data_IF_460892294782
#
_entry.id   IF_460892294782
#
_cell.length_a   1.000
_cell.length_b   1.000
_cell.length_c   1.000
_cell.angle_alpha   90.00
_cell.angle_beta   90.00
_cell.angle_gamma   90.00
#
_symmetry.space_group_name_H-M   'P 1'
#
loop_
_entity.id
_entity.type
_entity.pdbx_description
1 polymer ?
#
# COMPACT_ATOMS: atom_id res chain seq x y z
N UNK A 1 -10.74 29.35 20.27
CA UNK A 1 -11.13 28.29 20.99
C UNK A 1 -10.70 26.48 20.35
N UNK A 2 -9.78 26.25 21.22
CA UNK A 2 -9.61 25.00 20.18
C UNK A 2 -10.31 23.73 20.60
N UNK A 3 -10.96 23.22 18.98
CA UNK A 3 -11.65 21.85 19.61
C UNK A 3 -10.97 20.97 19.67
N UNK A 4 -10.48 19.85 20.87
CA UNK A 4 -9.61 18.83 20.57
C UNK A 4 -11.06 17.73 19.97
N UNK A 5 -10.70 17.47 18.85
CA UNK A 5 -11.70 16.18 18.24
C UNK A 5 -11.26 14.82 19.38
N UNK A 6 -11.76 14.61 20.39
CA UNK A 6 -11.38 13.10 20.30
C UNK A 6 -11.82 12.44 19.80
N UNK A 7 -10.82 11.46 19.44
CA UNK A 7 -10.84 10.37 18.10
C UNK A 7 -10.87 9.32 19.08
N UNK A 8 -11.88 8.24 18.78
CA UNK A 8 -11.16 6.46 19.57
C UNK A 8 -10.72 5.54 18.76
N UNK A 9 -10.39 4.64 18.72
CA UNK A 9 -9.84 3.56 18.19
C UNK A 9 -10.94 3.21 17.45
N UNK A 10 -12.00 3.05 17.66
CA UNK A 10 -13.13 2.26 17.01
C UNK A 10 -13.12 3.44 15.81
N UNK A 11 -14.02 4.81 16.53
CA UNK A 11 -13.94 5.57 15.39
C UNK A 11 -12.60 6.38 14.19
N UNK A 12 -12.09 5.22 14.46
CA UNK A 12 -10.36 5.54 13.37
C UNK A 12 -10.84 4.16 12.55
N UNK A 13 -11.42 3.06 13.10
CA UNK A 13 -11.50 1.46 12.31
C UNK A 13 -12.57 2.14 11.38
N UNK A 14 -13.65 2.38 11.72
CA UNK A 14 -14.81 2.73 10.94
C UNK A 14 -14.21 3.80 10.48
N UNK A 15 -13.18 4.58 10.00
CA UNK A 15 -13.21 5.71 8.81
C UNK A 15 -12.30 5.23 8.11
N UNK A 16 -11.22 3.89 8.68
CA UNK A 16 -10.87 3.37 7.63
C UNK A 16 -11.63 2.61 6.74
N UNK A 17 -12.62 1.63 7.57
CA UNK A 17 -13.52 0.37 6.39
C UNK A 17 -14.18 1.68 5.66
N UNK A 18 -14.60 2.98 5.72
CA UNK A 18 -15.25 3.63 5.34
C UNK A 18 -14.82 3.88 3.53
N UNK A 19 -13.24 4.47 3.92
CA UNK A 19 -12.05 4.59 2.91
C UNK A 19 -12.36 3.21 2.40
N UNK A 20 -11.85 2.09 3.01
CA UNK A 20 -11.71 0.55 2.03
C UNK A 20 -13.01 0.59 1.46
N UNK A 21 -14.48 1.01 1.71
CA UNK A 21 -15.53 0.33 0.78
C UNK A 21 -15.18 2.03 -0.50
N UNK A 22 -15.51 2.76 -0.57
CA UNK A 22 -15.23 4.16 -1.29
C UNK A 22 -14.48 3.65 -2.21
N UNK A 23 -13.18 3.20 -2.24
CA UNK A 23 -11.74 2.49 -2.86
C UNK A 23 -12.13 1.55 -3.28
N UNK A 24 -13.08 0.22 -3.23
CA UNK A 24 -13.85 -0.71 -3.62
C UNK A 24 -14.97 -0.27 -4.78
N UNK A 25 -15.39 0.92 -4.14
CA UNK A 25 -16.54 1.13 -5.05
C UNK A 25 -15.83 2.20 -6.11
N UNK A 26 -14.35 2.63 -6.40
CA UNK A 26 -14.46 2.97 -7.02
C UNK A 26 -13.79 5.03 -7.09
N UNK A 27 -14.30 5.17 -6.04
CA UNK A 27 -14.73 6.80 -5.66
C UNK A 27 -13.33 7.33 -4.76
N UNK A 28 -12.40 6.99 -5.25
CA UNK A 28 -10.84 6.99 -5.03
C UNK A 28 -10.52 8.65 -4.51
N UNK A 29 -11.50 9.41 -4.88
CA UNK A 29 -11.39 10.84 -4.16
C UNK A 29 -11.94 11.15 -2.66
N UNK A 30 -13.56 10.26 -2.98
CA UNK A 30 -13.73 10.44 -1.63
C UNK A 30 -13.00 9.39 -0.51
N UNK A 31 -12.00 7.92 -0.93
CA UNK A 31 -11.20 7.20 -0.22
C UNK A 31 -10.10 7.94 0.08
N UNK A 32 -9.43 8.63 -0.89
CA UNK A 32 -8.46 9.84 -0.39
C UNK A 32 -8.61 10.89 0.62
N UNK A 33 -9.82 11.53 1.24
CA UNK A 33 -10.15 12.41 1.46
C UNK A 33 -10.56 11.56 3.56
N UNK A 34 -11.20 10.12 3.04
CA UNK A 34 -11.43 9.50 4.62
C UNK A 34 -10.31 9.34 4.90
N UNK A 35 -9.07 8.91 4.11
CA UNK A 35 -7.63 8.23 4.67
C UNK A 35 -6.90 9.35 5.09
N UNK A 36 -6.80 10.56 4.40
CA UNK A 36 -6.51 12.15 5.39
C UNK A 36 -6.67 12.44 6.49
N UNK A 37 -8.06 12.03 6.50
CA UNK A 37 -8.71 12.04 7.71
C UNK A 37 -8.05 11.34 8.98
N UNK A 38 -8.37 10.20 8.96
CA UNK A 38 -7.35 9.31 9.02
C UNK A 38 -5.52 9.43 9.59
N UNK A 39 -4.86 9.94 8.98
CA UNK A 39 -3.95 10.15 8.93
C UNK A 39 -3.79 11.94 10.23
N UNK A 40 -4.51 12.53 9.87
CA UNK A 40 -4.37 13.83 10.90
C UNK A 40 -5.24 13.43 11.87
N UNK A 41 -6.14 13.25 12.28
CA UNK A 41 -6.22 12.16 13.47
C UNK A 41 -5.45 10.95 14.29
N UNK A 42 -4.61 10.30 13.52
CA UNK A 42 -3.74 9.81 13.79
C UNK A 42 -2.42 9.42 13.25
N UNK A 43 -1.59 10.14 13.27
CA UNK A 43 -0.59 10.38 12.62
C UNK A 43 0.86 9.63 12.43
N UNK A 44 0.62 8.41 13.25
CA UNK A 44 1.41 7.64 13.46
C UNK A 44 0.99 6.34 13.37
N UNK A 45 -0.21 6.14 12.39
CA UNK A 45 -1.04 5.06 12.16
C UNK A 45 -0.54 5.14 10.48
N UNK A 46 0.52 3.59 10.06
CA UNK A 46 1.00 3.15 8.99
C UNK A 46 -0.53 2.69 8.11
N UNK A 47 -1.26 2.39 8.54
CA UNK A 47 -2.68 1.37 7.68
C UNK A 47 -3.06 2.72 6.52
N UNK A 48 -3.12 3.79 7.43
CA UNK A 48 -3.51 5.30 6.20
C UNK A 48 -2.60 5.12 5.45
N UNK A 49 -1.36 5.65 5.95
CA UNK A 49 -0.03 5.86 4.61
C UNK A 49 -0.19 5.06 3.54
N UNK A 50 -0.26 3.56 3.88
CA UNK A 50 -0.79 2.27 2.97
C UNK A 50 -1.61 2.83 2.18
N UNK A 51 -2.96 2.98 2.78
CA UNK A 51 -4.15 3.17 1.82
C UNK A 51 -4.10 4.19 0.94
N UNK A 52 -3.50 5.55 1.54
CA UNK A 52 -2.94 6.24 0.88
C UNK A 52 -2.44 6.40 -0.53
N UNK A 53 -1.24 5.34 -0.43
CA UNK A 53 -0.37 4.41 -1.56
C UNK A 53 -1.22 3.89 -2.44
N UNK A 54 -2.20 3.15 -1.79
CA UNK A 54 -3.12 2.16 -2.76
C UNK A 54 -3.87 3.39 -3.66
N UNK A 55 -4.57 4.22 -2.91
CA UNK A 55 -5.37 4.96 -3.96
C UNK A 55 -4.31 5.62 -4.97
N UNK A 56 -2.86 6.26 -4.78
CA UNK A 56 -2.08 6.34 -5.42
C UNK A 56 -1.97 5.58 -6.73
N UNK A 57 -1.51 4.53 -6.57
CA UNK A 57 -1.40 3.32 -7.52
C UNK A 57 -2.47 3.04 -8.15
N UNK A 58 -3.83 2.91 -7.77
CA UNK A 58 -5.14 2.86 -8.67
C UNK A 58 -5.32 4.49 -9.58
N UNK A 59 -4.65 5.41 -9.06
CA UNK A 59 -4.86 6.57 -10.50
C UNK A 59 -3.71 6.12 -11.56
N UNK A 60 -2.75 5.50 -10.88
CA UNK A 60 -1.80 5.21 -11.62
C UNK A 60 -0.38 6.32 -11.55
N UNK A 61 -0.36 6.61 -10.47
CA UNK A 61 0.71 7.77 -9.90
C UNK A 61 1.80 6.41 -9.36
N UNK A 62 2.07 6.03 -9.77
CA UNK A 62 3.19 5.39 -9.02
C UNK A 62 4.14 5.60 -8.60
N UNK A 63 4.64 7.11 -8.57
CA UNK A 63 5.70 7.60 -8.13
C UNK A 63 5.31 8.14 -6.59
N UNK A 64 4.27 8.82 -6.67
CA UNK A 64 3.33 9.26 -5.25
C UNK A 64 3.15 8.02 -4.42
N UNK A 65 2.37 6.57 -5.33
CA UNK A 65 2.37 5.19 -4.15
C UNK A 65 3.58 4.93 -3.63
N UNK A 66 5.16 4.64 -4.35
CA UNK A 66 5.78 4.66 -3.93
C UNK A 66 6.25 4.97 -2.98
N UNK A 67 6.51 6.31 -2.75
CA UNK A 67 7.17 7.62 -1.52
C UNK A 67 6.50 7.22 -0.15
N UNK A 68 5.32 6.52 -0.54
CA UNK A 68 4.11 6.26 0.71
C UNK A 68 4.72 5.41 1.35
N UNK A 69 4.31 3.72 0.55
CA UNK A 69 5.37 2.79 0.79
C UNK A 69 6.30 2.85 1.09
N UNK A 70 7.45 3.52 0.70
CA UNK A 70 8.50 3.71 1.26
C UNK A 70 8.74 4.35 2.76
N UNK A 71 7.99 5.51 3.10
CA UNK A 71 7.97 6.06 4.37
C UNK A 71 7.31 5.07 5.60
N UNK A 72 6.40 4.16 5.17
CA UNK A 72 5.86 3.04 5.95
C UNK A 72 7.33 2.23 6.29
N UNK A 73 8.01 1.12 5.27
CA UNK A 73 9.23 0.58 5.50
C UNK A 73 10.29 1.30 6.09
N UNK A 74 10.38 2.58 5.92
CA UNK A 74 11.20 3.36 6.86
C UNK A 74 10.98 3.63 8.34
N UNK A 75 9.57 3.62 8.58
CA UNK A 75 9.29 4.05 10.35
C UNK A 75 9.08 2.40 10.54
N UNK A 76 8.44 1.20 9.71
CA UNK A 76 8.46 -0.18 10.24
C UNK A 76 9.05 -1.16 9.42
N UNK A 77 10.28 -1.47 9.43
CA UNK A 77 11.20 -2.29 8.39
C UNK A 77 10.60 -3.80 8.18
N UNK A 78 9.25 -4.25 9.14
CA UNK A 78 9.03 -5.76 9.23
C UNK A 78 7.23 -5.68 8.71
N UNK A 79 7.10 -4.49 7.92
CA UNK A 79 5.65 -4.11 7.54
C UNK A 79 5.79 -4.89 6.47
N UNK A 80 4.65 -6.37 6.11
CA UNK A 80 5.20 -7.14 4.66
C UNK A 80 4.03 -6.65 3.89
N UNK A 81 3.07 -6.00 4.35
CA UNK A 81 2.45 -5.13 3.37
C UNK A 81 2.40 -4.14 2.60
N UNK A 82 3.38 -3.20 2.98
CA UNK A 82 4.08 -1.98 2.32
C UNK A 82 5.19 -2.42 1.40
N UNK A 83 5.77 -3.68 1.58
CA UNK A 83 6.53 -4.16 0.79
C UNK A 83 5.92 -4.95 -0.97
N UNK A 84 4.62 -5.49 -0.05
CA UNK A 84 4.09 -6.08 -1.26
C UNK A 84 3.35 -5.25 -2.04
N UNK A 85 2.74 -3.98 -1.46
CA UNK A 85 2.87 -2.60 -2.53
C UNK A 85 3.58 -2.02 -3.47
N UNK A 86 4.73 -1.59 -2.14
CA UNK A 86 5.64 -1.37 -3.10
C UNK A 86 6.08 -2.17 -4.21
N UNK A 87 6.19 -3.16 -4.07
CA UNK A 87 6.74 -4.65 -5.65
C UNK A 87 5.47 -4.27 -6.88
N UNK A 88 4.10 -4.21 -5.82
CA UNK A 88 3.45 -4.32 -7.07
C UNK A 88 3.68 -3.39 -7.78
N UNK A 89 4.08 -1.79 -7.02
CA UNK A 89 4.04 -0.66 -7.33
C UNK A 89 5.15 -0.42 -8.31
N UNK A 90 6.24 -0.85 -8.22
CA UNK A 90 7.48 -0.91 -9.05
C UNK A 90 6.93 -2.26 -10.32
N UNK A 91 6.31 -3.19 -10.22
CA UNK A 91 6.08 -4.38 -11.27
C UNK A 91 5.29 -3.22 -12.46
N UNK A 92 4.34 -2.72 -12.21
CA UNK A 92 3.33 -1.70 -12.93
C UNK A 92 3.98 -0.74 -13.64
N UNK A 93 5.01 0.23 -12.73
CA UNK A 93 5.87 1.18 -13.33
C UNK A 93 6.92 0.41 -14.37
N UNK A 94 7.16 -0.65 -14.45
CA UNK A 94 8.49 -1.51 -15.22
C UNK A 94 9.72 -1.08 -14.46
N UNK A 95 9.88 -1.13 -13.31
CA UNK A 95 10.71 -1.36 -12.37
C UNK A 95 11.37 -2.79 -11.95
N UNK A 96 11.22 -3.46 -12.85
CA UNK A 96 11.66 -5.04 -12.28
C UNK A 96 12.09 -5.52 -11.65
N UNK A 97 13.92 -4.98 -11.37
CA UNK A 97 14.81 -5.16 -10.64
C UNK A 97 14.01 -4.69 -8.60
N UNK A 98 13.81 -3.57 -9.28
CA UNK A 98 13.35 -3.14 -7.75
C UNK A 98 12.08 -3.93 -7.15
N UNK A 99 11.40 -4.28 -8.02
CA UNK A 99 9.98 -4.81 -7.70
C UNK A 99 10.10 -6.21 -6.97
N UNK A 100 11.08 -6.94 -7.88
CA UNK A 100 11.56 -8.00 -7.28
C UNK A 100 12.05 -8.21 -5.77
N UNK A 101 13.19 -7.24 -5.57
CA UNK A 101 13.24 -6.65 -4.21
C UNK A 101 12.59 -6.67 -2.93
N UNK A 102 11.65 -5.93 -3.12
CA UNK A 102 10.50 -5.55 -2.71
C UNK A 102 9.33 -6.93 -2.54
N UNK A 103 9.25 -7.71 -3.48
CA UNK A 103 8.27 -8.17 -3.54
C UNK A 103 9.26 -9.77 -2.40
N UNK A 104 10.05 -10.17 -2.85
CA UNK A 104 11.04 -11.27 -2.27
C UNK A 104 11.04 -10.70 -0.43
N UNK A 105 11.28 -9.70 -0.45
CA UNK A 105 11.18 -9.23 1.25
C UNK A 105 9.61 -9.36 2.20
N UNK A 106 8.77 -9.05 1.02
CA UNK A 106 7.19 -9.18 1.28
C UNK A 106 7.24 -10.81 2.01
N UNK A 107 7.79 -11.60 1.30
CA UNK A 107 7.58 -13.53 1.07
C UNK A 107 8.29 -13.47 2.37
N UNK A 108 9.80 -12.88 2.77
CA UNK A 108 10.76 -12.97 3.72
C UNK A 108 9.81 -13.01 5.09
N UNK A 109 9.34 -11.87 5.26
CA UNK A 109 8.49 -11.49 6.38
C UNK A 109 7.18 -12.07 6.47
N UNK A 110 6.30 -12.74 5.57
CA UNK A 110 4.88 -13.25 5.84
C UNK A 110 4.80 -14.29 4.56
N UNK A 111 5.65 -15.60 4.99
CA UNK A 111 6.09 -16.45 4.21
C UNK A 111 4.45 -17.49 3.93
N UNK A 112 3.74 -17.33 5.02
CA UNK A 112 2.33 -18.52 4.98
C UNK A 112 1.08 -17.14 4.91
N UNK A 113 0.97 -16.36 4.85
CA UNK A 113 -0.33 -14.96 5.22
C UNK A 113 -0.10 -14.74 3.74
N UNK A 114 -0.92 -13.57 3.95
CA UNK A 114 -1.39 -13.08 2.46
C UNK A 114 -0.97 -12.16 1.71
N UNK A 115 0.18 -11.85 2.58
CA UNK A 115 0.83 -10.40 1.70
C UNK A 115 2.31 -11.16 1.02
N UNK A 116 2.89 -12.28 1.27
CA UNK A 116 3.38 -13.27 1.00
C UNK A 116 3.14 -14.18 -0.36
N UNK A 117 1.74 -15.02 0.01
CA UNK A 117 1.23 -15.22 -0.93
C UNK A 117 0.87 -14.66 -2.23
N UNK A 118 0.04 -12.85 -1.99
CA UNK A 118 0.04 -12.26 -3.06
C UNK A 118 1.63 -11.72 -3.78
N UNK A 119 3.04 -11.83 -3.19
CA UNK A 119 3.97 -11.16 -3.38
C UNK A 119 4.21 -12.52 -4.78
N UNK A 120 4.25 -13.66 -3.84
CA UNK A 120 4.73 -15.06 -4.77
C UNK A 120 4.42 -14.70 -6.06
N UNK A 121 2.91 -14.69 -6.20
CA UNK A 121 1.79 -14.64 -7.40
C UNK A 121 2.61 -13.56 -8.75
N UNK A 122 2.56 -12.48 -8.15
CA UNK A 122 3.68 -11.39 -8.84
C UNK A 122 5.18 -11.27 -9.17
N UNK A 123 6.17 -12.22 -8.14
CA UNK A 123 6.85 -12.65 -9.22
C UNK A 123 6.83 -13.28 -10.10
N UNK A 124 6.01 -14.62 -9.73
CA UNK A 124 5.41 -15.40 -10.91
C UNK A 124 5.45 -14.72 -12.51
N UNK A 125 4.01 -13.36 -12.09
CA UNK A 125 4.14 -12.63 -13.22
C UNK A 125 5.28 -11.89 -13.72
N UNK A 126 5.97 -11.62 -13.18
CA UNK A 126 7.05 -10.90 -13.12
C UNK A 126 8.45 -11.82 -14.20
N UNK A 127 8.49 -12.98 -13.77
CA UNK A 127 9.06 -13.85 -14.53
C UNK A 127 8.71 -14.15 -16.03
N UNK A 128 7.28 -13.83 -16.35
CA UNK A 128 6.36 -14.67 -17.28
C UNK A 128 6.44 -13.02 -18.56
N UNK A 129 6.43 -12.01 -17.83
CA UNK A 129 6.82 -10.59 -18.76
C UNK A 129 8.08 -10.47 -18.93
N UNK A 130 9.27 -11.15 -18.06
CA UNK A 130 10.42 -10.82 -18.65
C UNK A 130 11.07 -12.14 -19.99
N UNK A 131 10.40 -13.29 -19.67
CA UNK A 131 10.56 -14.38 -20.96
C UNK A 131 9.87 -13.95 -22.10
N UNK A 132 8.73 -12.85 -22.33
CA UNK A 132 7.97 -12.30 -23.29
C UNK A 132 8.39 -11.53 -24.02
N UNK A 133 9.21 -10.12 -23.12
CA UNK A 133 10.12 -9.55 -23.42
C UNK A 133 11.15 -9.46 -23.81
N UNK A 134 11.92 -11.01 -23.92
CA UNK A 134 13.20 -11.34 -24.56
C UNK A 134 13.62 -12.72 -25.25
N UNK A 135 12.44 -12.89 -25.94
CA UNK A 135 12.27 -13.06 -27.06
C UNK A 135 11.31 -12.35 -27.97
#
# INVERSE_FOLDING_TARGET
>A
MAWTVRTTREDLQTLLEAGFILRAAGRLDDAQVVFQGVQALSPNLSVAEVALGTVDFERGDFARARKRYERVIEANPRDAWAYAQLGETELFDRRYAEAKTALDKAVELDPKGPQGALARRLLKLLEEVRAAAGA
#
